data_IF_383085257275
#
_entry.id   IF_383085257275
#
_cell.length_a   1.000
_cell.length_b   1.000
_cell.length_c   1.000
_cell.angle_alpha   90.00
_cell.angle_beta   90.00
_cell.angle_gamma   90.00
#
_symmetry.space_group_name_H-M   'P 1'
#
loop_
_entity.id
_entity.type
_entity.pdbx_description
1 polymer ?
#
# COMPACT_ATOMS: atom_id res chain seq x y z
N UNK A 1 24.53 12.12 1.65
CA UNK A 1 23.72 12.10 1.83
C UNK A 1 22.69 11.06 1.73
N UNK A 2 21.36 10.74 2.65
CA UNK A 2 20.48 9.76 2.36
C UNK A 2 19.73 9.90 1.31
N UNK A 3 20.09 8.45 0.99
CA UNK A 3 19.06 8.25 -0.64
C UNK A 3 17.33 8.34 -0.28
N UNK A 4 16.68 9.32 -0.71
CA UNK A 4 15.01 9.03 -0.40
C UNK A 4 14.47 7.62 -0.62
N UNK A 5 14.00 7.41 -0.02
CA UNK A 5 12.72 5.98 -0.33
C UNK A 5 12.02 6.49 -1.23
N UNK A 6 11.57 7.34 -1.93
CA UNK A 6 10.92 7.70 -3.00
C UNK A 6 11.37 9.04 -3.79
N UNK A 7 11.28 9.26 -4.21
CA UNK A 7 11.24 10.35 -5.60
C UNK A 7 10.06 10.50 -6.34
N UNK A 8 10.01 11.79 -6.40
CA UNK A 8 8.58 11.80 -7.79
C UNK A 8 9.11 13.23 -8.48
N UNK A 9 9.37 13.32 -9.69
CA UNK A 9 10.31 13.91 -10.77
C UNK A 9 9.41 14.42 -11.75
N UNK A 10 8.40 15.63 -11.85
CA UNK A 10 7.68 15.96 -13.05
C UNK A 10 6.46 15.59 -13.55
N UNK A 11 5.96 14.81 -12.40
CA UNK A 11 4.81 13.73 -12.32
C UNK A 11 3.68 14.61 -13.03
N UNK A 12 3.75 14.11 -14.17
CA UNK A 12 2.13 14.62 -14.48
C UNK A 12 1.02 13.40 -15.32
N UNK A 13 -0.01 13.68 -15.01
CA UNK A 13 -1.18 12.33 -15.99
C UNK A 13 -2.02 13.18 -16.30
N UNK A 14 -2.62 13.21 -17.39
CA UNK A 14 -3.93 12.93 -17.94
C UNK A 14 -4.76 12.35 -18.22
N UNK A 15 -5.92 12.05 -18.20
CA UNK A 15 -7.07 11.54 -18.43
C UNK A 15 -7.84 11.92 -20.18
N UNK A 16 -7.39 11.97 -20.81
CA UNK A 16 -7.48 12.35 -22.32
C UNK A 16 -6.90 13.57 -22.34
N UNK A 17 -8.00 14.36 -22.58
CA UNK A 17 -7.17 16.01 -22.91
C UNK A 17 -6.98 16.93 -21.44
N UNK A 18 -8.11 15.63 -20.37
CA UNK A 18 -7.90 16.35 -19.14
C UNK A 18 -6.66 16.14 -17.88
N UNK A 19 -6.04 17.34 -17.67
CA UNK A 19 -4.73 16.70 -16.26
C UNK A 19 -5.41 16.67 -15.35
N UNK A 20 -5.52 15.59 -14.41
CA UNK A 20 -5.45 15.23 -13.36
C UNK A 20 -4.55 15.66 -12.28
N UNK A 21 -3.22 15.57 -12.71
CA UNK A 21 -2.16 15.77 -12.02
C UNK A 21 -1.02 16.54 -12.87
N UNK A 22 -0.36 17.77 -12.72
CA UNK A 22 0.67 18.48 -13.13
C UNK A 22 1.37 18.77 -12.74
N UNK A 23 2.89 18.05 -13.01
CA UNK A 23 4.34 18.71 -12.45
C UNK A 23 4.35 18.62 -10.89
N UNK A 24 4.12 17.11 -10.69
CA UNK A 24 4.41 16.91 -9.24
C UNK A 24 5.52 16.63 -9.50
N UNK A 25 6.20 17.33 -7.72
CA UNK A 25 7.82 17.04 -7.23
C UNK A 25 7.48 17.12 -5.97
N UNK A 26 8.11 15.94 -5.26
CA UNK A 26 8.09 15.28 -3.75
C UNK A 26 9.43 14.36 -3.38
N UNK A 27 9.99 14.29 -2.64
CA UNK A 27 10.74 12.90 -2.06
C UNK A 27 10.67 12.97 -0.48
N UNK A 28 10.32 11.86 -0.49
CA UNK A 28 10.45 10.91 1.03
C UNK A 28 11.36 10.56 1.22
N UNK A 29 12.11 11.24 2.56
CA UNK A 29 13.68 10.41 2.95
C UNK A 29 13.49 9.79 4.31
N UNK A 30 12.43 9.90 5.17
CA UNK A 30 12.25 8.90 6.43
C UNK A 30 11.25 7.92 6.82
N UNK A 31 11.18 7.27 7.72
CA UNK A 31 9.97 6.49 8.17
C UNK A 31 9.47 7.12 8.92
N UNK A 32 8.10 6.70 8.87
CA UNK A 32 6.72 7.34 9.30
C UNK A 32 5.39 8.02 8.63
N UNK A 33 5.02 8.23 9.29
CA UNK A 33 3.37 8.56 8.70
C UNK A 33 3.71 10.02 7.52
N UNK A 34 3.13 9.78 6.30
CA UNK A 34 3.37 10.74 5.54
C UNK A 34 1.55 11.04 5.04
N UNK A 35 0.83 12.62 5.49
CA UNK A 35 -0.94 12.38 4.76
C UNK A 35 -0.40 13.46 3.31
N UNK A 36 -0.68 12.68 2.63
CA UNK A 36 -1.31 13.59 1.31
C UNK A 36 -2.96 13.69 1.41
N UNK A 37 -2.59 14.68 1.64
CA UNK A 37 -3.52 15.81 1.80
C UNK A 37 -4.24 16.39 0.66
N UNK A 38 -5.88 16.49 0.20
CA UNK A 38 -6.24 17.47 -0.54
C UNK A 38 -7.82 17.50 -0.79
N UNK A 39 -8.45 17.66 -1.26
CA UNK A 39 -10.37 18.09 -1.49
C UNK A 39 -10.38 16.68 -2.73
N UNK A 40 -11.45 16.07 -2.63
CA UNK A 40 -11.86 15.21 -3.54
C UNK A 40 -11.67 15.74 -5.23
N UNK A 41 -10.86 14.86 -6.11
CA UNK A 41 -10.30 15.09 -7.47
C UNK A 41 -9.09 15.75 -7.67
N UNK A 42 -8.22 16.02 -6.03
CA UNK A 42 -7.15 16.60 -6.31
C UNK A 42 -5.86 16.00 -7.09
N UNK A 43 -6.26 14.83 -7.62
CA UNK A 43 -5.04 13.75 -7.83
C UNK A 43 -4.39 12.77 -6.90
N UNK A 44 -4.76 13.23 -5.54
CA UNK A 44 -4.21 12.22 -4.63
C UNK A 44 -4.16 10.52 -5.17
N UNK A 45 -5.35 9.87 -5.31
CA UNK A 45 -5.58 8.57 -5.85
C UNK A 45 -4.17 8.29 -7.06
N UNK A 46 -4.81 9.18 -8.09
CA UNK A 46 -4.17 8.99 -9.26
C UNK A 46 -2.58 9.19 -9.28
N UNK A 47 -2.35 10.13 -8.30
CA UNK A 47 -0.87 10.14 -7.31
C UNK A 47 -0.09 8.91 -6.81
N UNK A 48 -0.84 8.49 -6.24
CA UNK A 48 -0.58 7.11 -5.39
C UNK A 48 -0.26 6.00 -6.65
N UNK A 49 -1.56 5.63 -7.26
CA UNK A 49 -1.65 4.78 -8.57
C UNK A 49 -0.23 4.89 -9.39
N UNK A 50 -0.12 5.90 -9.76
CA UNK A 50 1.39 6.02 -10.56
C UNK A 50 2.48 5.62 -9.79
N UNK A 51 2.73 6.14 -8.53
CA UNK A 51 3.58 5.66 -8.15
C UNK A 51 4.00 4.00 -7.29
N UNK A 52 2.48 3.48 -7.07
CA UNK A 52 2.26 2.13 -6.95
C UNK A 52 2.00 1.32 -8.30
N UNK A 53 2.43 1.90 -8.76
CA UNK A 53 2.17 1.11 -10.73
C UNK A 53 1.19 0.33 -11.32
N UNK A 54 0.07 0.81 -10.84
CA UNK A 54 -1.28 0.68 -11.01
C UNK A 54 -1.91 1.66 -12.11
N UNK A 55 -0.97 2.75 -12.69
CA UNK A 55 -1.75 3.85 -13.72
C UNK A 55 -0.28 3.97 -14.13
N UNK A 56 -0.10 3.75 -15.17
CA UNK A 56 1.86 4.38 -16.16
C UNK A 56 1.17 5.97 -16.52
N UNK A 57 1.76 7.08 -15.70
CA UNK A 57 1.81 8.44 -16.06
C UNK A 57 2.09 9.34 -17.39
N UNK A 58 2.07 9.82 -17.61
CA UNK A 58 2.06 10.57 -18.85
C UNK A 58 3.50 11.53 -19.00
N UNK A 59 4.04 12.10 -18.39
CA UNK A 59 5.49 12.76 -17.52
C UNK A 59 6.10 12.50 -16.42
N UNK A 60 7.29 12.78 -16.65
CA UNK A 60 7.48 12.60 -15.19
C UNK A 60 8.46 11.43 -14.95
N UNK A 61 8.77 10.92 -13.76
CA UNK A 61 9.79 9.91 -13.22
C UNK A 61 9.53 9.63 -11.78
N UNK A 62 9.53 8.07 -11.41
CA UNK A 62 9.21 7.92 -10.01
C UNK A 62 10.13 6.83 -9.63
N UNK A 63 11.08 7.38 -8.37
CA UNK A 63 12.16 6.07 -8.14
C UNK A 63 11.63 5.70 -7.15
N UNK A 64 11.82 4.21 -6.64
CA UNK A 64 11.67 4.04 -5.32
C UNK A 64 13.03 3.39 -5.23
N UNK A 65 12.99 3.65 -3.76
CA UNK A 65 14.28 3.22 -3.21
C UNK A 65 15.54 3.17 -4.26
N UNK A 66 15.58 4.53 -4.70
CA UNK A 66 16.47 4.44 -6.21
C UNK A 66 16.70 3.75 -7.18
N UNK A 67 15.64 2.76 -7.33
CA UNK A 67 14.97 2.47 -8.80
C UNK A 67 14.06 3.04 -9.34
N UNK A 68 14.23 3.45 -10.88
CA UNK A 68 13.52 3.82 -11.57
C UNK A 68 12.07 3.36 -12.15
N UNK A 69 11.34 3.88 -11.75
CA UNK A 69 9.56 2.79 -11.40
C UNK A 69 9.53 2.64 -12.94
N UNK A 70 9.50 3.06 -14.35
CA UNK A 70 9.92 3.17 -15.40
C UNK A 70 10.88 1.77 -16.29
N UNK A 71 12.01 2.07 -15.41
CA UNK A 71 13.05 1.00 -16.14
C UNK A 71 13.04 -0.01 -15.42
N UNK A 72 12.90 -0.16 -14.42
CA UNK A 72 12.52 -1.85 -13.32
C UNK A 72 11.25 -1.60 -12.79
N UNK A 73 10.31 -2.14 -13.03
CA UNK A 73 8.91 -2.00 -12.51
C UNK A 73 9.10 -2.89 -11.31
N UNK A 74 9.60 -4.55 -11.49
CA UNK A 74 9.25 -5.47 -11.17
C UNK A 74 9.97 -4.93 -9.54
N UNK A 75 11.04 -4.79 -9.53
CA UNK A 75 12.09 -4.64 -8.60
C UNK A 75 11.47 -3.51 -7.81
N UNK A 76 10.88 -2.29 -8.77
CA UNK A 76 10.27 -1.07 -7.56
C UNK A 76 9.40 -1.59 -7.10
N UNK A 77 8.38 -2.25 -7.74
CA UNK A 77 6.99 -3.10 -6.98
C UNK A 77 7.52 -3.96 -5.41
N UNK A 78 8.57 -4.80 -5.77
CA UNK A 78 9.29 -5.17 -4.54
C UNK A 78 9.24 -4.40 -3.10
N UNK A 79 9.74 -3.03 -3.53
CA UNK A 79 9.67 -2.05 -2.55
C UNK A 79 8.45 -1.49 -2.02
N UNK A 80 7.23 -1.78 -2.53
CA UNK A 80 6.31 -1.15 -1.94
C UNK A 80 5.18 -2.17 -1.84
N UNK A 81 4.75 -1.83 0.07
CA UNK A 81 3.04 -2.37 -0.37
C UNK A 81 1.92 -1.49 -0.45
N UNK A 82 1.01 -1.90 -1.33
CA UNK A 82 -0.39 -1.03 -1.85
C UNK A 82 -1.76 -2.09 -1.12
N UNK A 83 -2.41 -0.69 -0.43
CA UNK A 83 -3.85 -0.71 -0.61
C UNK A 83 -4.92 0.11 -0.80
N UNK A 84 -4.84 -0.10 -2.04
CA UNK A 84 -6.37 0.32 -3.12
C UNK A 84 -7.70 0.84 -1.58
N UNK A 85 -8.24 1.93 -2.00
CA UNK A 85 -9.39 2.26 -1.49
C UNK A 85 -10.14 1.02 -0.90
N UNK A 86 -10.87 0.19 -2.37
CA UNK A 86 -11.02 -1.18 -1.87
C UNK A 86 -10.27 -2.28 -1.88
N UNK A 87 -10.18 -2.82 -0.73
CA UNK A 87 -9.10 -3.91 -1.11
C UNK A 87 -9.73 -5.05 -2.09
N UNK A 88 -8.05 -5.27 -2.76
CA UNK A 88 -8.71 -6.33 -3.97
C UNK A 88 -8.88 -8.19 -3.64
N UNK A 89 -10.04 -8.37 -2.24
CA UNK A 89 -10.04 -9.09 -1.74
C UNK A 89 -10.58 -10.45 -2.48
N UNK A 90 -9.83 -11.59 -2.58
CA UNK A 90 -10.57 -12.94 -3.08
C UNK A 90 -11.02 -13.44 -2.09
N UNK A 91 -12.80 -13.11 -1.77
CA UNK A 91 -13.65 -13.50 -0.57
C UNK A 91 -14.46 -14.85 -0.51
N UNK A 92 -13.84 -15.76 -1.48
CA UNK A 92 -14.27 -17.31 -1.04
C UNK A 92 -12.77 -18.08 -1.05
N UNK A 93 -11.21 -17.28 -0.55
CA UNK A 93 -10.27 -17.80 -0.32
C UNK A 93 -10.47 -17.56 1.42
N UNK A 94 -9.58 -18.53 2.11
CA UNK A 94 -9.60 -17.95 3.65
C UNK A 94 -8.47 -17.16 3.99
N UNK A 95 -8.48 -16.28 4.74
CA UNK A 95 -7.57 -15.46 5.21
C UNK A 95 -5.70 -15.56 5.17
N UNK A 96 -5.31 -17.13 5.47
CA UNK A 96 -4.01 -17.57 5.32
C UNK A 96 -4.26 -18.11 3.44
N UNK A 97 -5.10 -18.86 2.76
CA UNK A 97 -4.53 -18.95 1.54
C UNK A 97 -4.32 -17.45 0.35
N UNK A 98 -5.15 -16.53 1.08
CA UNK A 98 -5.25 -15.56 0.28
C UNK A 98 -3.95 -14.65 0.28
N UNK A 99 -2.99 -14.17 2.10
CA UNK A 99 -1.75 -14.06 2.12
C UNK A 99 -0.64 -14.86 1.28
N UNK A 100 -1.20 -16.14 1.72
CA UNK A 100 -0.11 -17.08 1.12
C UNK A 100 0.29 -16.77 -0.63
N UNK A 101 -1.03 -16.49 -1.06
CA UNK A 101 -1.26 -16.03 -2.79
C UNK A 101 -0.56 -14.91 -3.00
N UNK A 102 -1.11 -13.85 -2.06
CA UNK A 102 -0.53 -12.34 -2.27
C UNK A 102 1.34 -12.52 -1.98
N UNK A 103 1.83 -13.36 -0.75
CA UNK A 103 2.94 -13.92 -0.67
C UNK A 103 4.14 -13.99 -2.18
N UNK A 104 3.64 -15.09 -2.74
CA UNK A 104 3.88 -15.78 -3.83
C UNK A 104 3.71 -14.69 -5.23
N UNK A 105 2.49 -13.90 -5.02
CA UNK A 105 2.97 -12.78 -6.27
C UNK A 105 3.93 -11.81 -5.91
N UNK A 106 4.52 -11.47 -4.61
CA UNK A 106 5.46 -10.58 -4.60
C UNK A 106 6.68 -11.44 -4.53
N UNK A 107 7.12 -12.45 -4.80
CA UNK A 107 8.05 -13.44 -5.12
C UNK A 107 8.65 -13.32 -3.77
N UNK A 108 7.96 -13.94 -2.41
CA UNK A 108 8.61 -14.20 -1.45
C UNK A 108 8.91 -15.70 -1.71
N UNK A 109 10.31 -15.78 -1.25
CA UNK A 109 10.69 -17.46 -1.56
C UNK A 109 10.07 -18.52 -0.41
N UNK A 110 9.44 -19.60 -1.54
CA UNK A 110 8.52 -20.40 -1.11
C UNK A 110 8.73 -21.43 0.15
N UNK A 111 9.94 -21.29 0.98
CA UNK A 111 10.48 -21.32 1.97
C UNK A 111 10.27 -20.28 3.14
N UNK A 112 9.62 -19.07 2.92
CA UNK A 112 9.84 -18.34 3.82
C UNK A 112 7.96 -17.53 3.58
N UNK A 113 7.27 -17.88 2.57
CA UNK A 113 5.65 -17.65 2.43
C UNK A 113 4.99 -17.76 3.69
N UNK A 114 5.28 -19.27 4.72
CA UNK A 114 4.71 -19.52 5.86
C UNK A 114 5.33 -18.45 7.20
N UNK A 115 6.48 -18.07 7.27
CA UNK A 115 6.65 -17.22 8.26
C UNK A 115 6.04 -15.79 8.11
N UNK A 116 6.36 -15.46 6.45
CA UNK A 116 5.31 -13.90 5.82
C UNK A 116 4.32 -14.08 6.54
N UNK A 117 3.63 -15.01 5.73
CA UNK A 117 1.77 -14.68 6.52
C UNK A 117 1.70 -15.04 7.86
N UNK A 118 2.62 -15.55 9.32
CA UNK A 118 2.24 -15.17 10.28
C UNK A 118 2.87 -13.80 10.87
N UNK A 119 3.82 -13.71 10.12
CA UNK A 119 4.32 -12.27 10.47
C UNK A 119 3.25 -11.39 10.34
N UNK A 120 2.74 -11.27 8.76
CA UNK A 120 1.49 -10.53 8.66
C UNK A 120 0.12 -10.48 9.15
N UNK A 121 -0.10 -11.76 9.84
CA UNK A 121 -0.74 -12.14 10.50
C UNK A 121 -1.09 -11.01 11.80
N UNK A 122 -0.06 -11.57 12.52
CA UNK A 122 0.29 -11.34 13.83
C UNK A 122 0.16 -9.76 14.01
N UNK A 123 0.45 -8.77 13.13
CA UNK A 123 1.07 -7.86 12.44
C UNK A 123 -0.12 -6.83 12.61
N UNK A 124 -1.04 -7.43 12.21
CA UNK A 124 -2.29 -6.82 11.68
C UNK A 124 -3.38 -7.55 12.88
N UNK A 125 -3.39 -8.09 13.85
CA UNK A 125 -4.19 -8.68 15.01
C UNK A 125 -5.21 -9.32 14.11
N UNK A 126 -4.98 -10.37 13.26
CA UNK A 126 -5.77 -11.43 12.54
C UNK A 126 -5.74 -12.89 12.50
N UNK A 127 -4.94 -13.19 13.56
CA UNK A 127 -4.58 -14.87 13.69
C UNK A 127 -5.43 -15.56 13.88
N UNK A 128 -6.53 -15.55 14.85
CA UNK A 128 -7.84 -15.88 14.86
C UNK A 128 -8.63 -16.09 14.15
N UNK A 129 -8.50 -15.61 12.93
CA UNK A 129 -9.05 -15.47 11.52
C UNK A 129 -8.46 -16.13 10.72
N UNK A 130 -7.08 -17.20 11.02
CA UNK A 130 -6.54 -17.85 9.77
C UNK A 130 -7.56 -18.50 8.98
N UNK A 131 -8.16 -19.34 8.90
CA UNK A 131 -9.37 -20.34 8.40
C UNK A 131 -10.05 -20.08 8.40
N UNK A 132 -10.72 -18.63 8.71
CA UNK A 132 -12.38 -18.20 8.22
C UNK A 132 -11.73 -17.52 6.84
N UNK A 133 -12.81 -17.94 5.92
CA UNK A 133 -13.29 -16.82 4.63
C UNK A 133 -13.47 -15.92 4.76
N UNK A 134 -12.66 -14.99 3.87
CA UNK A 134 -12.60 -13.19 3.97
C UNK A 134 -13.67 -12.81 3.89
N UNK A 135 -15.00 -13.62 3.00
CA UNK A 135 -16.17 -13.13 2.71
C UNK A 135 -17.03 -13.08 4.00
N UNK A 136 -16.96 -13.77 5.59
CA UNK A 136 -17.27 -13.52 6.46
C UNK A 136 -16.68 -13.00 7.76
N UNK A 137 -15.93 -11.87 7.48
CA UNK A 137 -15.12 -10.69 8.15
C UNK A 137 -15.97 -9.85 8.14
N UNK A 138 -16.12 -8.69 9.24
CA UNK A 138 -16.26 -7.78 9.09
C UNK A 138 -15.57 -6.93 8.11
N UNK A 139 -16.00 -5.23 7.85
CA UNK A 139 -15.54 -4.18 6.80
C UNK A 139 -14.16 -3.79 7.53
N UNK A 140 -13.84 -3.94 9.06
CA UNK A 140 -12.71 -3.70 9.61
C UNK A 140 -11.62 -4.95 9.88
N UNK A 141 -12.26 -5.90 9.93
CA UNK A 141 -11.16 -7.41 9.45
C UNK A 141 -10.71 -7.23 7.92
N UNK A 142 -11.35 -7.02 6.95
CA UNK A 142 -11.57 -7.06 5.77
C UNK A 142 -10.41 -6.23 5.36
N UNK A 143 -10.10 -4.44 6.45
CA UNK A 143 -9.11 -3.90 5.84
C UNK A 143 -8.47 -3.99 6.81
N UNK A 144 -7.62 -4.61 7.90
CA UNK A 144 -6.88 -5.37 8.29
C UNK A 144 -5.77 -6.89 7.32
N UNK A 145 -6.89 -7.52 6.52
CA UNK A 145 -6.14 -8.42 5.70
C UNK A 145 -5.55 -7.06 4.73
N UNK A 146 -6.17 -6.67 3.83
CA UNK A 146 -5.84 -5.95 3.34
C UNK A 146 -4.28 -5.14 3.26
N UNK A 147 -4.19 -4.62 4.39
CA UNK A 147 -3.17 -4.24 5.04
C UNK A 147 -2.02 -5.33 5.01
N UNK A 148 -2.44 -6.15 5.54
CA UNK A 148 -2.11 -7.27 5.73
C UNK A 148 -1.09 -7.82 4.88
N UNK A 149 -1.83 -7.95 3.45
CA UNK A 149 -1.01 -8.11 1.89
C UNK A 149 -0.64 -6.90 1.64
N UNK A 150 -0.33 -5.82 1.85
CA UNK A 150 0.56 -4.87 1.54
C UNK A 150 1.73 -5.11 2.28
N UNK A 151 1.76 -5.25 3.12
CA UNK A 151 3.29 -6.07 4.40
C UNK A 151 3.81 -6.94 4.22
N UNK A 152 3.15 -7.94 3.52
CA UNK A 152 3.50 -9.37 3.49
C UNK A 152 5.22 -10.00 3.04
N UNK A 153 5.53 -8.97 1.94
CA UNK A 153 6.90 -9.12 1.28
C UNK A 153 7.88 -8.03 2.08
N UNK A 154 7.63 -7.19 3.04
CA UNK A 154 8.18 -6.16 4.03
C UNK A 154 8.85 -5.20 2.98
N UNK A 155 7.98 -4.49 2.65
CA UNK A 155 8.45 -3.52 1.81
C UNK A 155 8.78 -2.17 2.66
N UNK A 156 9.80 -1.36 1.97
CA UNK A 156 10.37 -0.07 2.88
C UNK A 156 9.48 0.65 2.33
N UNK A 157 8.35 0.59 1.84
CA UNK A 157 7.42 2.07 1.43
C UNK A 157 5.85 1.13 1.45
N UNK A 158 4.89 1.74 2.26
CA UNK A 158 3.90 1.32 1.76
C UNK A 158 2.38 2.79 1.77
N UNK A 159 1.71 2.44 0.95
CA UNK A 159 0.67 3.54 0.54
C UNK A 159 -0.92 2.76 0.61
N UNK A 160 -1.12 3.63 1.28
CA UNK A 160 -2.66 3.24 1.68
C UNK A 160 -3.81 3.95 1.35
N UNK A 161 -4.52 3.92 0.70
CA UNK A 161 -5.11 5.35 -0.36
C UNK A 161 -6.62 4.31 0.89
N UNK A 162 -7.11 5.85 1.54
CA UNK A 162 -8.32 5.85 2.13
C UNK A 162 -8.20 4.79 3.15
N UNK A 163 -7.27 4.45 4.01
CA UNK A 163 -7.48 3.26 4.73
C UNK A 163 -8.75 3.60 5.77
N UNK A 164 -9.03 4.15 6.27
CA UNK A 164 -10.62 3.90 7.29
C UNK A 164 -11.56 4.16 6.85
N UNK A 165 -11.81 4.41 5.38
CA UNK A 165 -12.63 4.64 4.67
C UNK A 165 -14.14 3.61 5.08
N UNK A 166 -14.78 4.20 5.18
CA UNK A 166 -16.21 2.92 5.67
C UNK A 166 -16.28 2.11 7.09
N UNK A 167 -15.59 2.85 7.76
CA UNK A 167 -15.59 2.04 8.92
C UNK A 167 -15.99 2.82 10.12
N UNK A 168 -16.13 2.16 11.17
CA UNK A 168 -16.77 2.53 12.32
C UNK A 168 -15.72 3.44 13.15
N UNK A 169 -15.93 4.60 14.17
CA UNK A 169 -15.07 5.02 14.81
C UNK A 169 -14.10 4.17 15.75
N UNK A 170 -14.66 3.25 16.45
CA UNK A 170 -14.00 2.32 16.43
C UNK A 170 -12.93 1.77 16.43
N UNK A 171 -12.83 1.16 14.48
CA UNK A 171 -12.17 0.64 13.83
C UNK A 171 -11.19 1.48 13.69
N UNK A 172 -11.45 2.49 13.14
CA UNK A 172 -11.21 3.77 12.62
C UNK A 172 -9.62 4.06 13.86
N UNK A 173 -10.06 3.81 15.53
CA UNK A 173 -9.02 4.18 15.85
C UNK A 173 -7.89 3.00 16.09
N UNK A 174 -8.57 1.72 15.87
CA UNK A 174 -7.32 0.70 15.54
C UNK A 174 -6.88 0.57 14.57
N UNK A 175 -7.76 1.18 13.38
CA UNK A 175 -6.69 1.02 12.12
C UNK A 175 -5.31 1.94 12.07
N UNK A 176 -5.56 3.64 12.74
CA UNK A 176 -4.38 4.43 13.10
C UNK A 176 -3.55 3.56 13.95
N UNK A 177 -3.92 2.82 15.05
CA UNK A 177 -2.70 2.36 15.47
C UNK A 177 -1.82 1.92 15.23
N UNK A 178 -2.52 0.38 14.61
CA UNK A 178 -2.09 -0.30 13.30
C UNK A 178 -1.03 0.19 12.49
N UNK A 179 -1.63 1.37 12.14
CA UNK A 179 -0.74 2.27 10.87
C UNK A 179 0.44 2.97 11.40
N UNK A 180 0.52 2.92 12.82
CA UNK A 180 1.61 3.95 13.78
C UNK A 180 2.44 2.53 13.53
N UNK A 181 2.00 1.74 14.39
CA UNK A 181 3.05 0.09 14.17
C UNK A 181 3.83 -0.31 13.02
N UNK A 182 3.10 -0.03 12.07
CA UNK A 182 4.13 -0.45 10.62
C UNK A 182 4.37 0.95 10.53
N UNK A 183 4.52 2.03 10.82
CA UNK A 183 5.35 3.06 10.36
C UNK A 183 6.83 3.26 10.77
N UNK A 184 6.71 2.44 11.98
CA UNK A 184 7.91 2.65 12.84
C UNK A 184 9.16 2.12 12.84
N UNK A 185 9.48 1.19 11.43
CA UNK A 185 10.46 0.73 10.65
C UNK A 185 10.54 0.52 9.05
N UNK A 186 9.23 1.63 9.20
CA UNK A 186 9.07 1.94 7.46
C UNK A 186 8.18 3.12 6.92
N UNK A 187 8.46 3.72 5.84
CA UNK A 187 7.80 4.93 5.26
C UNK A 187 6.51 4.44 4.73
N UNK A 188 5.28 5.36 5.44
CA UNK A 188 4.10 5.13 4.76
C UNK A 188 3.68 6.13 4.58
N UNK A 189 2.63 5.77 3.45
CA UNK A 189 2.30 7.64 2.88
C UNK A 189 0.79 6.67 2.48
N UNK A 190 -0.66 7.39 3.24
CA UNK A 190 -1.55 7.33 3.37
C UNK A 190 -2.62 9.62 3.00
N UNK A 191 -3.93 8.73 1.62
CA UNK A 191 -4.23 9.82 1.68
C UNK A 191 -5.65 9.70 2.87
N UNK A 192 -6.07 11.12 3.14
CA UNK A 192 -7.38 11.32 3.82
C UNK A 192 -8.18 12.40 3.29
N UNK A 193 -9.16 12.38 4.10
CA UNK A 193 -10.44 13.45 3.52
C UNK A 193 -9.90 14.43 5.06
#
# INVERSE_FOLDING_TARGET
MENPVVKVEHLSHRYSVQWAIRDINFEIYEKGILGLLGSNGAGKSTTMNIMCGVLNQTEGEVYINGINFREDPIAAKMNIGFLPQKPPLYTDLTVEEYLAYCADLRSVAPKKIRSSVDYAMEKCGITHFRKRLLKHLSGGYQQRVGIAQAIIHNPKFVVLDEPTNGLDPNQILEIRELIKEIATDRSVLLSTH
#
